data_IF_800465188309
#
_entry.id   IF_800465188309
#
_cell.length_a   1.000
_cell.length_b   1.000
_cell.length_c   1.000
_cell.angle_alpha   90.00
_cell.angle_beta   90.00
_cell.angle_gamma   90.00
#
_symmetry.space_group_name_H-M   'P 1'
#
loop_
_entity.id
_entity.type
_entity.pdbx_description
1 polymer ?
#
# COMPACT_ATOMS: atom_id res chain seq x y z
N UNK A 1 -25.68 13.25 16.09
CA UNK A 1 -25.77 11.45 16.36
C UNK A 1 -24.16 11.08 16.46
N UNK A 2 -23.45 10.24 17.12
CA UNK A 2 -21.98 9.77 17.12
C UNK A 2 -21.90 9.38 16.31
N UNK A 3 -20.19 9.66 15.18
CA UNK A 3 -20.27 9.40 14.24
C UNK A 3 -19.13 8.51 15.37
N UNK A 4 -19.12 7.70 16.17
CA UNK A 4 -17.44 7.36 16.61
C UNK A 4 -16.44 6.60 15.57
N UNK A 5 -15.31 6.97 15.45
CA UNK A 5 -13.97 6.67 14.88
C UNK A 5 -14.20 5.57 15.11
N UNK A 6 -14.88 4.15 13.77
CA UNK A 6 -14.56 2.84 13.60
C UNK A 6 -12.80 1.97 13.77
N UNK A 7 -12.00 2.91 14.76
CA UNK A 7 -10.86 2.04 15.30
C UNK A 7 -10.89 0.66 14.77
N UNK A 8 -10.51 -0.12 13.58
CA UNK A 8 -10.15 -1.45 13.70
C UNK A 8 -8.76 -1.57 14.47
N UNK A 9 -9.06 -2.52 15.55
CA UNK A 9 -7.94 -2.98 15.96
C UNK A 9 -6.25 -3.63 15.15
N UNK A 10 -5.13 -2.65 15.31
CA UNK A 10 -4.12 -3.26 14.63
C UNK A 10 -3.84 -4.72 15.17
N UNK A 11 -4.13 -5.55 13.59
CA UNK A 11 -3.60 -6.81 14.17
C UNK A 11 -2.26 -6.94 13.77
N UNK A 12 -1.16 -7.61 15.47
CA UNK A 12 0.28 -7.20 14.54
C UNK A 12 0.66 -9.07 14.99
N UNK A 13 1.13 -10.04 13.88
CA UNK A 13 2.07 -10.78 14.11
C UNK A 13 3.30 -10.61 14.03
N UNK A 14 4.04 -10.87 14.74
CA UNK A 14 5.77 -11.11 14.72
C UNK A 14 6.27 -12.08 14.89
N UNK A 15 7.25 -12.83 14.22
CA UNK A 15 8.27 -13.75 14.42
C UNK A 15 9.62 -13.48 14.14
N UNK A 16 10.34 -14.13 15.30
CA UNK A 16 12.28 -13.79 14.95
C UNK A 16 12.50 -15.03 14.31
N UNK A 17 13.04 -14.68 12.99
CA UNK A 17 13.46 -15.82 12.79
C UNK A 17 14.86 -16.03 13.04
N UNK A 18 15.45 -17.18 13.64
CA UNK A 18 16.93 -17.08 14.21
C UNK A 18 17.72 -17.58 12.90
N UNK A 19 19.20 -17.39 12.94
CA UNK A 19 19.82 -18.07 11.59
C UNK A 19 19.46 -17.62 10.35
N UNK A 20 18.59 -16.48 9.90
CA UNK A 20 17.63 -16.82 8.55
C UNK A 20 18.35 -15.65 7.15
N UNK A 21 18.91 -14.66 7.96
CA UNK A 21 20.12 -13.64 7.22
C UNK A 21 20.86 -13.77 6.48
N UNK A 22 21.84 -14.81 6.53
CA UNK A 22 22.85 -15.37 5.69
C UNK A 22 22.01 -16.30 4.52
N UNK A 23 20.99 -17.31 5.20
CA UNK A 23 20.52 -17.73 3.63
C UNK A 23 19.05 -16.48 2.94
N UNK A 24 18.66 -16.10 3.90
CA UNK A 24 17.93 -14.95 2.80
C UNK A 24 18.43 -13.94 1.85
N UNK A 25 19.95 -14.16 2.11
CA UNK A 25 21.20 -13.08 1.36
C UNK A 25 21.82 -14.30 0.17
N UNK A 26 21.77 -15.18 0.77
CA UNK A 26 22.36 -16.49 -0.27
C UNK A 26 21.69 -16.22 -1.73
N UNK A 27 23.16 -16.46 -2.97
CA UNK A 27 22.51 -16.43 -4.27
C UNK A 27 22.45 -14.77 -4.81
N UNK A 28 22.78 -13.54 -3.88
CA UNK A 28 22.81 -12.53 -4.45
C UNK A 28 20.77 -11.60 -4.45
N UNK A 29 20.01 -11.82 -3.84
CA UNK A 29 18.79 -11.76 -3.46
C UNK A 29 18.61 -10.36 -3.01
N UNK A 30 17.53 -9.86 -3.43
CA UNK A 30 17.58 -8.49 -3.42
C UNK A 30 17.69 -7.60 -1.85
N UNK A 31 17.62 -8.63 -1.30
CA UNK A 31 17.89 -8.13 0.61
C UNK A 31 19.90 -7.92 1.14
N UNK A 32 20.47 -8.32 -0.26
CA UNK A 32 21.97 -8.01 0.07
C UNK A 32 21.89 -6.59 -0.41
N UNK A 33 20.97 -5.88 -1.44
CA UNK A 33 21.54 -4.17 -0.89
C UNK A 33 20.63 -3.65 0.04
N UNK A 34 19.67 -4.22 0.58
CA UNK A 34 18.86 -3.62 1.78
C UNK A 34 19.42 -3.76 2.77
N UNK A 35 20.46 -4.98 3.24
CA UNK A 35 21.02 -4.93 4.35
C UNK A 35 22.63 -4.15 4.21
N UNK A 36 23.19 -3.95 3.22
CA UNK A 36 24.05 -3.74 2.97
C UNK A 36 24.06 -2.38 2.26
N UNK A 37 23.96 -0.73 2.76
CA UNK A 37 23.79 -0.04 1.47
C UNK A 37 26.01 -0.52 0.47
N UNK A 38 25.49 0.29 -0.93
CA UNK A 38 26.64 -0.37 -1.54
C UNK A 38 28.26 0.08 -1.39
N UNK A 39 28.44 1.02 -0.06
CA UNK A 39 29.41 1.60 0.29
C UNK A 39 30.33 0.54 1.01
N UNK A 40 29.49 -0.24 1.66
CA UNK A 40 30.41 -1.27 2.79
C UNK A 40 30.23 -3.07 2.39
N UNK A 41 30.88 -2.99 1.17
CA UNK A 41 30.81 -4.13 0.74
C UNK A 41 31.73 -5.25 1.35
N UNK A 42 32.17 -4.69 2.72
CA UNK A 42 33.24 -5.51 2.97
C UNK A 42 33.61 -6.50 4.33
N UNK A 43 32.62 -6.71 5.04
CA UNK A 43 32.86 -8.00 6.04
C UNK A 43 31.37 -8.70 6.03
N UNK A 44 31.81 -9.74 5.07
CA UNK A 44 30.21 -10.66 5.63
C UNK A 44 30.51 -11.83 6.54
N UNK A 45 31.37 -11.84 7.94
CA UNK A 45 31.70 -12.53 8.69
C UNK A 45 31.07 -11.84 10.09
N UNK A 46 30.05 -10.91 9.95
CA UNK A 46 29.19 -10.07 10.92
C UNK A 46 27.78 -10.52 10.50
N UNK A 47 27.44 -11.38 9.37
CA UNK A 47 25.99 -11.73 9.23
C UNK A 47 25.51 -13.02 9.70
N UNK A 48 26.29 -14.07 9.97
CA UNK A 48 26.55 -15.44 10.27
C UNK A 48 25.04 -15.17 11.88
N UNK A 49 24.22 -15.95 11.63
CA UNK A 49 23.50 -15.78 12.86
C UNK A 49 22.42 -14.72 13.11
N UNK A 50 22.61 -13.72 12.61
CA UNK A 50 21.71 -12.56 12.98
C UNK A 50 20.38 -13.03 12.47
N UNK A 51 19.70 -13.11 13.98
CA UNK A 51 17.93 -13.04 13.65
C UNK A 51 17.55 -11.79 13.02
N UNK A 52 16.37 -12.63 12.18
CA UNK A 52 15.15 -11.91 11.50
C UNK A 52 14.37 -10.92 12.25
N UNK A 53 13.47 -9.86 12.88
CA UNK A 53 12.40 -9.76 13.23
C UNK A 53 11.43 -9.66 11.97
N UNK A 54 10.43 -10.76 11.39
CA UNK A 54 9.34 -10.26 10.83
C UNK A 54 8.29 -9.70 11.26
N UNK A 55 7.68 -9.18 11.33
CA UNK A 55 6.43 -7.99 11.29
C UNK A 55 5.83 -8.01 10.38
N UNK A 56 4.37 -8.65 10.71
CA UNK A 56 2.87 -8.83 9.91
C UNK A 56 1.88 -7.56 10.35
N UNK A 57 1.52 -6.44 9.84
CA UNK A 57 0.56 -5.18 10.22
C UNK A 57 -0.56 -5.24 9.71
N UNK A 58 -1.68 -5.37 9.77
CA UNK A 58 -3.06 -4.30 9.13
C UNK A 58 -3.27 -3.22 10.29
N UNK A 59 -2.90 -2.66 9.29
CA UNK A 59 -3.03 -1.22 10.17
C UNK A 59 -3.60 -0.21 8.92
N UNK A 60 -4.93 1.18 9.10
CA UNK A 60 -5.18 1.73 8.74
C UNK A 60 -4.25 2.66 7.73
N UNK A 61 -3.28 3.16 8.83
CA UNK A 61 -1.91 3.56 7.59
C UNK A 61 -1.63 3.13 6.65
N UNK A 62 -2.26 2.27 6.09
CA UNK A 62 -1.93 1.47 4.69
C UNK A 62 -3.23 2.67 3.61
N UNK A 63 -3.98 3.58 4.43
CA UNK A 63 -5.22 3.85 3.29
C UNK A 63 -4.27 4.60 2.53
N UNK A 64 -3.72 5.75 2.82
CA UNK A 64 -2.38 6.65 1.56
C UNK A 64 -2.37 6.01 0.53
N UNK A 65 -1.71 4.87 0.65
CA UNK A 65 -1.48 3.87 -0.16
C UNK A 65 -2.46 3.02 -1.34
N UNK A 66 -3.37 2.81 -0.53
CA UNK A 66 -4.28 2.06 -1.00
C UNK A 66 -5.25 3.20 -2.13
N UNK A 67 -5.55 4.69 -1.21
CA UNK A 67 -6.26 5.34 -2.04
C UNK A 67 -5.13 6.27 -3.03
N UNK A 68 -3.70 5.96 -3.36
CA UNK A 68 -3.39 6.54 -4.37
C UNK A 68 -3.29 5.54 -5.68
N UNK A 69 -3.19 3.98 -5.17
CA UNK A 69 -3.18 3.00 -6.54
C UNK A 69 -4.96 3.04 -6.69
N UNK A 70 -6.12 3.20 -6.24
CA UNK A 70 -7.46 3.16 -6.54
C UNK A 70 -8.08 4.39 -7.48
N UNK A 71 -7.04 5.77 -7.08
CA UNK A 71 -6.82 6.80 -7.85
C UNK A 71 -6.32 6.67 -9.11
N UNK A 72 -4.83 6.17 -9.15
CA UNK A 72 -4.33 5.89 -10.76
C UNK A 72 -5.07 5.27 -11.42
N UNK A 73 -6.20 3.60 -10.63
CA UNK A 73 -6.07 3.08 -11.44
C UNK A 73 -7.66 3.45 -11.98
N UNK A 74 -8.27 4.28 -11.93
CA UNK A 74 -9.83 5.02 -11.81
C UNK A 74 -9.15 6.07 -13.09
N UNK A 75 -8.30 6.71 -12.97
CA UNK A 75 -7.33 7.48 -13.94
C UNK A 75 -7.20 7.08 -15.21
N UNK A 76 -6.75 5.48 -15.21
CA UNK A 76 -6.02 4.51 -16.39
C UNK A 76 -7.31 4.06 -17.04
N UNK A 77 -8.46 4.25 -16.25
CA UNK A 77 -9.75 3.69 -17.22
C UNK A 77 -10.63 4.82 -17.44
N UNK A 78 -9.79 5.94 -17.39
CA UNK A 78 -11.10 7.39 -17.57
C UNK A 78 -10.53 7.27 -19.30
N UNK A 79 -11.79 8.22 -19.52
CA UNK A 79 -12.32 7.95 -21.41
C UNK A 79 -10.79 8.58 -22.35
N UNK A 80 -10.23 10.02 -21.57
CA UNK A 80 -8.63 10.61 -21.40
C UNK A 80 -7.59 9.37 -21.70
N UNK A 81 -7.86 8.41 -21.38
CA UNK A 81 -7.04 7.41 -21.63
C UNK A 81 -7.19 5.78 -22.04
N UNK A 82 -8.38 5.97 -22.65
CA UNK A 82 -9.03 4.50 -23.45
C UNK A 82 -8.35 4.21 -24.55
N UNK A 83 -7.02 5.37 -25.65
CA UNK A 83 -6.81 4.95 -26.62
C UNK A 83 -5.19 3.84 -25.84
N UNK A 84 -5.24 4.32 -24.50
CA UNK A 84 -3.80 2.44 -24.16
C UNK A 84 -4.28 1.33 -23.71
N UNK A 85 -5.60 1.68 -23.78
CA UNK A 85 -6.55 0.61 -22.74
C UNK A 85 -6.58 -0.53 -23.97
N UNK A 86 -6.96 0.21 -25.33
CA UNK A 86 -7.68 -0.30 -26.85
C UNK A 86 -5.90 -1.44 -27.33
N UNK A 87 -5.58 -0.28 -27.00
CA UNK A 87 -4.04 -0.78 -27.63
C UNK A 87 -3.47 -1.98 -26.70
N UNK A 88 -3.17 -2.21 -25.56
CA UNK A 88 -2.94 -2.83 -24.76
C UNK A 88 -3.70 -4.31 -24.70
N UNK A 89 -5.31 -3.91 -24.36
CA UNK A 89 -5.82 -5.07 -24.32
C UNK A 89 -6.02 -5.84 -26.00
N UNK A 90 -5.46 -5.13 -27.21
CA UNK A 90 -5.95 -5.30 -28.84
C UNK A 90 -4.95 -6.72 -28.97
N UNK A 91 -3.52 -5.97 -27.73
CA UNK A 91 -2.25 -6.94 -27.76
C UNK A 91 -2.23 -8.50 -26.48
N UNK A 92 -3.62 -8.45 -26.21
CA UNK A 92 -3.67 -8.93 -25.42
C UNK A 92 -3.11 -9.33 -24.21
N UNK A 93 -2.18 -7.84 -23.46
CA UNK A 93 -1.62 -7.70 -22.46
C UNK A 93 -2.30 -7.25 -20.89
N UNK A 94 -3.63 -6.76 -21.72
CA UNK A 94 -4.79 -6.29 -20.77
C UNK A 94 -6.06 -7.31 -20.38
N UNK A 95 -6.66 -7.27 -19.39
CA UNK A 95 -7.70 -8.05 -18.77
C UNK A 95 -8.97 -7.37 -19.40
N UNK A 96 -10.27 -7.63 -19.94
CA UNK A 96 -11.30 -7.01 -20.34
C UNK A 96 -11.73 -6.58 -19.73
N UNK A 97 -12.51 -5.04 -20.17
CA UNK A 97 -13.18 -3.61 -19.62
C UNK A 97 -14.13 -3.65 -18.38
N UNK A 98 -14.77 -4.81 -18.72
CA UNK A 98 -15.62 -5.11 -17.20
C UNK A 98 -14.62 -5.86 -16.39
N UNK A 99 -13.40 -6.89 -16.56
CA UNK A 99 -12.79 -7.61 -14.89
C UNK A 99 -12.14 -6.29 -14.48
N UNK A 100 -11.57 -5.28 -15.26
CA UNK A 100 -10.80 -3.96 -14.82
C UNK A 100 -11.96 -2.95 -14.15
N UNK A 101 -13.05 -3.11 -14.29
CA UNK A 101 -13.71 -2.42 -13.52
C UNK A 101 -14.12 -3.16 -12.12
N UNK A 102 -14.68 -4.51 -12.29
CA UNK A 102 -14.56 -4.92 -11.02
C UNK A 102 -13.56 -4.76 -9.95
N UNK A 103 -12.62 -4.92 -11.00
CA UNK A 103 -10.76 -4.71 -10.11
C UNK A 103 -10.95 -3.35 -9.51
N UNK A 104 -11.46 -2.44 -10.23
CA UNK A 104 -11.89 -0.79 -9.22
C UNK A 104 -12.62 -0.66 -8.17
N UNK A 105 -13.70 -1.80 -8.40
CA UNK A 105 -15.16 -1.45 -7.51
C UNK A 105 -14.42 -2.49 -6.11
N UNK A 106 -13.29 -3.20 -6.23
CA UNK A 106 -13.29 -4.12 -5.24
C UNK A 106 -12.00 -3.20 -4.51
N UNK A 107 -11.03 -2.43 -5.12
CA UNK A 107 -10.17 -1.50 -4.66
C UNK A 107 -10.88 -0.42 -3.88
N UNK A 108 -11.79 -0.09 -4.53
CA UNK A 108 -12.87 1.20 -3.86
C UNK A 108 -13.04 0.69 -2.56
N UNK A 109 -13.72 -0.69 -2.40
CA UNK A 109 -14.64 -1.21 -1.37
C UNK A 109 -13.26 -1.49 -0.02
N UNK A 110 -12.40 -1.97 -0.56
CA UNK A 110 -11.04 -1.76 -0.04
C UNK A 110 -10.67 -0.68 0.52
N UNK A 111 -11.01 0.32 -0.10
CA UNK A 111 -9.95 1.76 0.19
C UNK A 111 -10.91 2.48 1.35
N UNK A 112 -12.49 2.27 1.12
CA UNK A 112 -13.33 2.19 2.25
C UNK A 112 -13.29 1.85 3.61
N UNK A 113 -13.05 0.34 3.23
CA UNK A 113 -12.85 -0.35 4.90
C UNK A 113 -11.19 0.11 5.04
N UNK A 114 -10.36 0.77 4.91
CA UNK A 114 -9.06 1.36 5.68
C UNK A 114 -9.45 2.82 5.99
N UNK A 115 -10.45 3.60 5.74
CA UNK A 115 -10.77 4.92 5.57
C UNK A 115 -11.01 5.32 7.28
N UNK A 116 -9.73 5.90 8.24
CA UNK A 116 -9.62 5.62 9.47
C UNK A 116 -11.18 7.05 9.93
N UNK A 117 -11.63 7.41 8.65
CA UNK A 117 -12.99 8.17 8.89
C UNK A 117 -12.91 9.65 9.83
N UNK A 118 -11.90 10.24 9.14
CA UNK A 118 -12.21 11.58 9.91
C UNK A 118 -13.30 12.33 8.77
N UNK A 119 -14.08 12.68 9.56
CA UNK A 119 -15.24 13.64 9.21
C UNK A 119 -14.40 15.18 9.39
N UNK A 120 -13.57 15.43 8.53
CA UNK A 120 -12.74 16.77 8.49
C UNK A 120 -14.41 17.64 8.23
N UNK A 121 -14.94 18.05 9.40
CA UNK A 121 -16.15 19.05 9.36
C UNK A 121 -15.52 20.01 9.25
N UNK A 122 -15.31 21.17 8.05
CA UNK A 122 -15.46 22.45 8.00
C UNK A 122 -16.20 23.23 8.29
N UNK A 123 -16.41 23.35 9.88
CA UNK A 123 -17.13 24.07 10.35
C UNK A 123 -16.57 25.58 9.40
N UNK A 124 -17.83 25.67 8.69
CA UNK A 124 -17.64 26.73 7.81
C UNK A 124 -18.35 28.30 8.67
N UNK A 125 -17.23 28.82 8.95
CA UNK A 125 -17.29 30.11 10.29
C UNK A 125 -17.77 31.07 10.00
N UNK A 126 -19.28 31.44 9.31
CA UNK A 126 -20.35 32.23 9.76
C UNK A 126 -20.24 33.25 10.22
N UNK A 127 -19.46 33.97 10.22
CA UNK A 127 -19.15 35.53 11.26
C UNK A 127 -20.53 36.18 10.61
N UNK A 128 -21.42 35.73 11.73
CA UNK A 128 -22.88 36.27 11.93
C UNK A 128 -22.28 37.86 12.67
N UNK A 129 -21.59 38.68 11.60
CA UNK A 129 -22.00 40.26 11.99
C UNK A 129 -23.36 41.04 11.05
N UNK A 130 -24.23 40.23 11.84
CA UNK A 130 -26.00 41.35 11.66
C UNK A 130 -25.57 42.20 12.69
N UNK A 131 -25.18 43.19 12.11
CA UNK A 131 -25.49 44.70 13.08
C UNK A 131 -25.30 46.10 12.51
#
# INVERSE_FOLDING_TARGET
>A
MESAARFRSERRSACVVENSIDKAIYGGSYWLHSVFPVSEQHDQRGIKGVPILSILENSTRSHSFIRDKTTKFSRCLSRSMKGFYIRDNTAGLLPDEEECYDSLECLKSIDESYNPGFDVEDEEYNDGNED
#
